data_IF_445577230746
#
_entry.id   IF_445577230746
#
_cell.length_a   1.000
_cell.length_b   1.000
_cell.length_c   1.000
_cell.angle_alpha   90.00
_cell.angle_beta   90.00
_cell.angle_gamma   90.00
#
_symmetry.space_group_name_H-M   'P 1'
#
loop_
_entity.id
_entity.type
_entity.pdbx_description
1 polymer ?
#
# COMPACT_ATOMS: atom_id res chain seq x y z
N UNK A 1 -48.25 49.51 -58.96
CA UNK A 1 -48.64 47.99 -58.68
C UNK A 1 -46.97 47.77 -58.66
N UNK A 2 -46.82 46.81 -56.99
CA UNK A 2 -46.12 46.23 -56.86
C UNK A 2 -45.18 45.30 -57.72
N UNK A 3 -43.87 45.17 -57.27
CA UNK A 3 -43.45 43.64 -56.36
C UNK A 3 -41.90 43.84 -56.35
N UNK A 4 -41.55 43.19 -54.95
CA UNK A 4 -40.07 43.28 -54.26
C UNK A 4 -38.87 42.50 -54.97
N UNK A 5 -37.86 43.23 -54.71
CA UNK A 5 -36.77 42.45 -54.76
C UNK A 5 -36.73 41.39 -53.26
N UNK A 6 -36.28 40.17 -53.67
CA UNK A 6 -36.29 39.13 -52.42
C UNK A 6 -35.16 38.54 -52.37
N UNK A 7 -33.94 38.69 -51.38
CA UNK A 7 -32.46 38.19 -50.92
C UNK A 7 -32.28 37.06 -50.90
N UNK A 8 -31.36 36.34 -51.12
CA UNK A 8 -30.27 35.54 -50.13
C UNK A 8 -31.05 34.59 -49.43
N UNK A 9 -30.74 33.34 -49.73
CA UNK A 9 -29.94 31.95 -48.81
C UNK A 9 -30.34 32.01 -47.45
N UNK A 10 -30.94 30.40 -47.18
CA UNK A 10 -30.81 29.54 -46.07
C UNK A 10 -30.57 28.25 -46.31
N UNK A 11 -30.07 27.28 -46.12
CA UNK A 11 -30.39 25.67 -46.39
C UNK A 11 -28.81 24.99 -45.62
N UNK A 12 -27.45 25.54 -46.06
CA UNK A 12 -26.34 23.81 -45.46
C UNK A 12 -26.44 24.52 -44.01
N UNK A 13 -26.53 24.94 -42.91
CA UNK A 13 -26.63 25.15 -41.74
C UNK A 13 -26.83 24.11 -40.74
N UNK A 14 -27.79 23.51 -41.10
CA UNK A 14 -28.33 21.90 -39.58
C UNK A 14 -27.04 21.09 -40.04
N UNK A 15 -27.18 20.40 -41.55
CA UNK A 15 -25.97 19.47 -41.55
C UNK A 15 -24.28 19.60 -41.10
N UNK A 16 -23.59 20.51 -40.94
CA UNK A 16 -22.53 21.01 -40.26
C UNK A 16 -22.84 21.04 -39.10
N UNK A 17 -23.98 21.70 -38.67
CA UNK A 17 -24.07 21.47 -36.77
C UNK A 17 -24.26 20.13 -36.32
N UNK A 18 -25.01 19.00 -37.33
CA UNK A 18 -24.96 18.09 -36.67
C UNK A 18 -23.59 16.97 -36.68
N UNK A 19 -22.77 17.30 -37.83
CA UNK A 19 -21.79 16.34 -37.82
C UNK A 19 -20.69 16.79 -36.79
N UNK A 20 -20.80 17.91 -36.68
CA UNK A 20 -20.13 18.67 -35.13
C UNK A 20 -20.82 18.02 -34.06
N UNK A 21 -21.82 17.83 -33.60
CA UNK A 21 -22.60 16.96 -32.49
C UNK A 21 -21.95 15.74 -32.72
N UNK A 22 -22.03 15.22 -34.01
CA UNK A 22 -21.83 13.41 -33.74
C UNK A 22 -20.19 13.66 -33.22
N UNK A 23 -19.82 14.53 -33.81
CA UNK A 23 -17.88 14.43 -33.67
C UNK A 23 -17.79 14.31 -32.09
N UNK A 24 -18.69 15.05 -31.55
CA UNK A 24 -18.11 15.97 -29.99
C UNK A 24 -18.36 14.04 -29.40
N UNK A 25 -19.98 13.71 -29.58
CA UNK A 25 -20.15 12.69 -28.78
C UNK A 25 -19.59 11.21 -29.16
N UNK A 26 -19.05 11.18 -30.11
CA UNK A 26 -17.66 10.48 -30.63
C UNK A 26 -16.61 10.63 -29.82
N UNK A 27 -16.15 11.99 -29.73
CA UNK A 27 -14.81 12.43 -28.62
C UNK A 27 -14.78 12.12 -27.10
N UNK A 28 -15.79 12.26 -26.91
CA UNK A 28 -16.78 11.86 -25.58
C UNK A 28 -16.49 10.81 -25.21
N UNK A 29 -16.80 10.29 -25.52
CA UNK A 29 -17.04 8.51 -25.52
C UNK A 29 -15.63 8.01 -25.44
N UNK A 30 -14.71 8.24 -26.25
CA UNK A 30 -13.48 7.72 -26.13
C UNK A 30 -12.57 8.28 -24.98
N UNK A 31 -13.00 9.07 -24.00
CA UNK A 31 -12.15 10.05 -23.24
C UNK A 31 -12.51 9.33 -22.10
N UNK A 32 -12.83 8.30 -21.77
CA UNK A 32 -13.75 7.77 -20.28
C UNK A 32 -12.70 6.98 -19.61
N UNK A 33 -12.49 6.29 -20.74
CA UNK A 33 -11.00 4.97 -19.89
C UNK A 33 -9.77 5.65 -19.25
N UNK A 34 -9.65 6.85 -20.08
CA UNK A 34 -8.60 6.83 -19.30
C UNK A 34 -8.47 7.60 -17.80
N UNK A 35 -9.89 8.07 -17.18
CA UNK A 35 -9.94 8.64 -16.31
C UNK A 35 -9.94 8.06 -15.10
N UNK A 36 -9.45 6.44 -14.69
CA UNK A 36 -9.37 6.14 -13.75
C UNK A 36 -8.67 6.46 -12.74
N UNK A 37 -9.29 6.64 -11.31
CA UNK A 37 -8.16 6.85 -10.89
C UNK A 37 -6.89 5.99 -10.31
N UNK A 38 -6.20 6.38 -10.01
CA UNK A 38 -4.60 5.78 -9.24
C UNK A 38 -4.54 5.82 -8.17
N UNK A 39 -4.15 5.07 -7.42
CA UNK A 39 -3.97 5.21 -5.86
C UNK A 39 -2.67 4.73 -5.22
N UNK A 40 -1.33 5.51 -5.14
CA UNK A 40 -0.30 4.45 -4.74
C UNK A 40 -0.43 4.97 -3.03
N UNK A 41 -0.10 3.46 -2.30
CA UNK A 41 0.15 3.56 -0.84
C UNK A 41 1.42 3.17 -0.69
N UNK A 42 1.75 4.22 -0.25
CA UNK A 42 3.81 4.31 -0.05
C UNK A 42 4.25 4.19 1.49
N UNK A 43 4.63 3.67 2.10
CA UNK A 43 4.81 3.52 3.23
C UNK A 43 6.62 4.38 3.15
N UNK A 44 6.85 5.49 3.90
CA UNK A 44 8.05 6.19 4.07
C UNK A 44 9.32 5.02 4.26
N UNK A 45 9.65 4.66 3.18
CA UNK A 45 11.03 3.85 3.50
C UNK A 45 12.46 4.27 2.88
N UNK A 46 13.29 4.15 3.33
CA UNK A 46 14.40 4.47 2.86
C UNK A 46 14.72 3.34 1.86
N UNK A 47 14.15 2.42 1.12
CA UNK A 47 14.60 1.21 0.54
C UNK A 47 13.80 1.66 -0.56
N UNK A 48 14.14 1.33 -2.01
CA UNK A 48 13.17 0.68 -3.13
C UNK A 48 12.37 -0.15 -3.19
N UNK A 49 12.97 -1.48 -3.46
CA UNK A 49 13.01 -2.74 -3.17
C UNK A 49 13.03 -3.31 -1.82
N UNK A 50 12.36 -5.03 -2.30
CA UNK A 50 12.87 -6.00 -0.72
C UNK A 50 14.08 -6.66 -0.70
N UNK A 51 14.85 -6.88 -2.09
CA UNK A 51 16.30 -7.30 -2.04
C UNK A 51 17.47 -6.32 -1.21
N UNK A 52 16.80 -4.60 -1.82
CA UNK A 52 17.49 -3.58 -0.95
C UNK A 52 17.45 -3.75 0.67
N UNK A 53 16.32 -3.88 1.42
CA UNK A 53 15.58 -4.20 2.61
C UNK A 53 16.62 -5.14 3.49
N UNK A 54 16.52 -6.03 2.63
CA UNK A 54 17.15 -7.63 3.17
C UNK A 54 18.81 -7.11 2.89
N UNK A 55 19.56 -6.55 2.14
CA UNK A 55 20.56 -6.55 2.33
C UNK A 55 21.14 -5.65 3.26
N UNK A 56 20.29 -4.42 3.70
CA UNK A 56 20.72 -3.61 4.97
C UNK A 56 20.34 -4.24 6.14
N UNK A 57 19.61 -5.20 6.25
CA UNK A 57 19.20 -6.33 7.35
C UNK A 57 20.61 -7.25 7.16
N UNK A 58 21.41 -8.15 6.43
CA UNK A 58 22.19 -8.67 6.06
C UNK A 58 23.70 -8.31 6.97
N UNK A 59 23.74 -7.06 6.92
CA UNK A 59 24.90 -6.18 7.41
C UNK A 59 24.72 -6.36 9.06
N UNK A 60 23.56 -6.54 9.73
CA UNK A 60 23.40 -6.74 11.22
C UNK A 60 24.30 -8.00 11.58
N UNK A 61 25.49 -7.90 12.15
CA UNK A 61 25.95 -8.92 12.54
C UNK A 61 25.85 -9.26 14.42
N UNK A 62 25.35 -10.36 14.61
CA UNK A 62 24.85 -10.63 15.97
C UNK A 62 26.39 -10.49 17.24
N UNK A 63 26.12 -9.67 17.86
CA UNK A 63 26.84 -9.52 19.13
C UNK A 63 27.74 -8.70 18.83
N UNK A 64 27.44 -7.95 17.33
CA UNK A 64 28.47 -6.89 17.30
C UNK A 64 28.13 -5.39 16.62
N UNK A 65 27.13 -5.40 16.28
CA UNK A 65 26.15 -4.70 15.48
C UNK A 65 25.43 -3.85 17.24
N UNK A 66 26.17 -2.60 17.06
CA UNK A 66 25.22 -1.59 18.38
C UNK A 66 23.58 -0.77 17.50
N UNK A 67 23.12 -0.02 18.67
CA UNK A 67 21.98 0.54 18.35
C UNK A 67 22.89 1.52 17.79
N UNK A 68 23.85 2.40 18.05
CA UNK A 68 24.41 3.46 17.16
C UNK A 68 24.56 3.44 15.54
N UNK A 69 24.95 1.72 15.28
CA UNK A 69 25.02 1.35 13.85
C UNK A 69 23.60 1.52 13.18
N UNK A 70 22.74 0.68 14.30
CA UNK A 70 21.44 0.20 13.32
C UNK A 70 20.79 2.32 13.32
N UNK A 71 21.13 2.64 13.82
CA UNK A 71 20.52 4.29 13.59
C UNK A 71 21.43 4.80 12.30
N UNK A 72 22.57 4.42 11.75
CA UNK A 72 23.28 4.50 10.79
C UNK A 72 23.06 3.88 9.57
N UNK A 73 22.11 2.80 10.11
CA UNK A 73 21.76 1.94 8.73
C UNK A 73 19.83 2.45 8.56
N UNK A 74 19.50 3.63 9.25
CA UNK A 74 17.88 3.67 8.97
C UNK A 74 17.18 2.74 9.86
N UNK A 75 17.71 1.97 10.54
CA UNK A 75 16.68 1.10 11.40
C UNK A 75 16.83 1.05 12.94
N UNK A 76 16.54 2.80 13.31
CA UNK A 76 16.17 3.22 14.29
C UNK A 76 15.03 4.26 15.05
N UNK A 77 14.23 3.86 15.59
CA UNK A 77 12.68 4.23 15.61
C UNK A 77 12.75 5.89 16.02
N UNK A 78 13.46 6.16 16.35
CA UNK A 78 13.89 7.81 16.84
C UNK A 78 13.95 8.42 15.13
N UNK A 79 14.55 8.26 14.60
CA UNK A 79 15.00 8.52 12.77
C UNK A 79 14.15 8.24 11.59
N UNK A 80 13.37 6.79 11.80
CA UNK A 80 12.67 5.95 11.01
C UNK A 80 10.90 5.36 11.46
N UNK A 81 9.86 6.06 10.75
CA UNK A 81 8.74 6.09 11.81
C UNK A 81 8.07 4.67 11.06
N UNK A 82 8.34 3.92 10.67
CA UNK A 82 8.01 2.51 10.39
C UNK A 82 8.98 1.53 11.23
N UNK A 83 9.70 1.84 11.92
CA UNK A 83 10.46 1.58 13.34
C UNK A 83 9.45 1.17 14.42
N UNK A 84 9.39 0.07 14.81
CA UNK A 84 8.43 0.07 16.37
C UNK A 84 9.51 -0.77 17.26
N UNK A 85 9.56 -0.02 18.82
CA UNK A 85 10.10 -0.59 19.62
C UNK A 85 8.90 -1.79 20.62
N UNK A 86 9.76 -2.39 20.45
CA UNK A 86 8.74 -4.07 21.40
C UNK A 86 9.63 -3.87 22.75
N UNK A 87 8.48 -3.76 23.58
CA UNK A 87 8.90 -4.27 25.12
C UNK A 87 9.12 -5.99 25.38
N UNK A 88 8.99 -5.99 26.40
CA UNK A 88 9.86 -7.85 26.82
C UNK A 88 8.11 -8.24 26.70
N UNK A 89 7.12 -7.82 26.77
CA UNK A 89 5.54 -8.70 26.83
C UNK A 89 5.72 -8.40 25.29
N UNK A 90 5.78 -7.75 24.78
CA UNK A 90 5.72 -7.66 22.98
C UNK A 90 6.30 -8.85 22.48
N UNK A 91 7.99 -9.27 22.99
CA UNK A 91 8.56 -10.09 22.37
C UNK A 91 8.19 -11.68 22.68
N UNK A 92 7.62 -11.36 24.26
CA UNK A 92 6.99 -12.84 24.54
C UNK A 92 6.21 -12.84 24.00
N UNK A 93 5.24 -12.52 23.79
CA UNK A 93 4.07 -12.83 22.62
C UNK A 93 4.30 -13.32 21.46
N UNK A 94 5.14 -12.38 21.02
CA UNK A 94 5.99 -13.06 19.34
C UNK A 94 6.74 -14.25 19.44
N UNK A 95 7.29 -14.50 20.38
CA UNK A 95 8.32 -16.09 20.45
C UNK A 95 7.83 -17.37 21.23
N UNK A 96 7.07 -16.98 22.33
CA UNK A 96 6.15 -18.08 22.95
C UNK A 96 4.31 -17.66 22.43
N UNK A 97 4.05 -17.73 21.16
CA UNK A 97 2.66 -17.72 21.17
C UNK A 97 1.57 -18.45 22.24
N UNK A 98 1.98 -20.03 23.14
CA UNK A 98 1.28 -20.68 23.55
C UNK A 98 2.26 -21.04 24.50
N UNK A 99 1.13 -21.76 25.51
CA UNK A 99 2.35 -22.36 27.25
C UNK A 99 2.98 -23.35 26.72
N UNK A 100 2.41 -24.14 25.39
CA UNK A 100 3.43 -25.42 24.94
C UNK A 100 5.02 -24.61 24.20
N UNK A 101 4.65 -23.74 23.70
CA UNK A 101 6.49 -23.44 23.39
C UNK A 101 7.73 -23.16 24.55
N UNK A 102 8.67 -24.47 24.68
CA UNK A 102 9.10 -23.74 25.63
C UNK A 102 10.17 -23.10 25.39
N UNK A 103 10.94 -21.62 26.30
CA UNK A 103 11.82 -21.07 25.87
C UNK A 103 12.79 -21.47 25.88
N UNK A 104 13.20 -22.74 26.32
CA UNK A 104 14.42 -23.61 26.23
C UNK A 104 15.09 -24.08 24.84
N UNK A 105 13.86 -23.92 23.80
CA UNK A 105 13.83 -24.65 22.39
C UNK A 105 14.20 -23.93 21.84
N UNK A 106 13.85 -22.18 21.94
CA UNK A 106 14.36 -20.83 21.35
C UNK A 106 15.74 -20.54 20.56
N UNK A 107 15.62 -19.73 19.49
CA UNK A 107 17.41 -19.78 19.52
C UNK A 107 18.08 -19.06 20.69
N UNK A 108 19.30 -19.00 20.55
CA UNK A 108 20.06 -19.02 21.26
C UNK A 108 19.80 -17.21 21.71
N UNK A 109 20.03 -16.47 20.51
CA UNK A 109 19.79 -14.83 21.02
C UNK A 109 18.22 -14.01 21.70
N UNK A 110 17.75 -15.16 21.18
CA UNK A 110 15.87 -15.03 22.15
C UNK A 110 16.00 -15.73 23.18
N UNK A 111 16.04 -16.40 23.59
CA UNK A 111 16.50 -16.83 24.91
C UNK A 111 17.44 -16.11 26.03
N UNK A 112 18.56 -15.55 25.39
CA UNK A 112 19.63 -14.11 25.95
C UNK A 112 18.54 -13.24 25.82
N UNK A 113 17.94 -12.17 25.17
CA UNK A 113 16.70 -11.48 25.35
C UNK A 113 15.71 -11.60 26.47
N UNK A 114 15.15 -12.78 26.19
CA UNK A 114 14.34 -13.06 27.09
C UNK A 114 14.88 -13.23 28.99
N UNK A 115 15.91 -13.83 29.12
CA UNK A 115 16.57 -14.24 30.18
C UNK A 115 16.96 -12.21 30.97
N UNK A 116 17.00 -11.60 29.40
CA UNK A 116 17.44 -10.29 30.04
C UNK A 116 16.22 -9.35 30.34
N UNK A 117 15.05 -9.51 30.35
CA UNK A 117 13.44 -9.16 30.43
C UNK A 117 13.69 -7.76 29.92
N UNK A 118 14.08 -6.48 30.97
CA UNK A 118 13.51 -5.36 30.66
C UNK A 118 14.83 -5.05 30.09
N UNK A 119 15.86 -5.11 30.60
CA UNK A 119 17.14 -4.93 29.50
C UNK A 119 17.41 -5.37 28.28
N UNK A 120 16.41 -6.37 27.90
CA UNK A 120 16.06 -6.48 26.22
C UNK A 120 14.74 -5.76 25.75
N UNK A 121 15.12 -5.38 24.75
CA UNK A 121 14.23 -4.28 23.72
C UNK A 121 14.68 -5.06 22.38
N UNK A 122 13.42 -5.36 21.20
CA UNK A 122 13.31 -5.63 20.07
C UNK A 122 12.82 -4.26 19.52
N UNK A 123 13.53 -4.16 18.04
CA UNK A 123 13.05 -3.35 16.87
C UNK A 123 12.42 -4.07 15.72
N UNK A 124 10.86 -3.95 15.77
CA UNK A 124 10.15 -4.62 14.88
C UNK A 124 10.16 -3.46 13.30
N UNK A 125 10.64 -3.90 12.05
CA UNK A 125 10.39 -3.57 11.21
C UNK A 125 9.08 -4.01 9.95
N UNK A 126 8.07 -3.20 9.63
CA UNK A 126 7.72 -3.53 8.70
C UNK A 126 7.22 -2.26 7.76
N UNK A 127 7.42 -2.62 6.72
CA UNK A 127 7.61 -1.89 5.41
C UNK A 127 6.91 -2.28 3.93
N UNK A 128 6.06 -1.63 3.47
CA UNK A 128 4.87 -2.48 2.66
C UNK A 128 4.88 -1.36 1.72
N UNK A 129 5.19 -1.21 0.57
CA UNK A 129 4.90 -0.51 -0.81
C UNK A 129 3.99 -0.92 -1.96
N UNK A 130 2.60 -0.58 -1.83
CA UNK A 130 1.16 -1.02 -3.08
C UNK A 130 1.67 0.21 -3.41
N UNK A 131 1.36 -0.28 -5.14
CA UNK A 131 0.73 0.44 -5.68
C UNK A 131 -0.81 -0.45 -6.52
N UNK A 132 -2.12 0.25 -6.35
CA UNK A 132 -2.82 0.29 -6.69
C UNK A 132 -3.20 0.69 -7.79
N UNK A 133 -3.40 0.01 -8.65
CA UNK A 133 -4.62 0.37 -10.29
C UNK A 133 -5.81 -0.16 -10.69
N UNK A 134 -6.48 0.89 -10.62
CA UNK A 134 -7.66 0.52 -11.29
C UNK A 134 -8.12 0.23 -12.17
N UNK A 135 -8.58 -0.56 -13.05
CA UNK A 135 -9.05 -0.98 -14.76
C UNK A 135 -9.93 -0.60 -15.10
N UNK A 136 -10.73 -0.79 -16.17
CA UNK A 136 -12.16 -1.64 -16.43
C UNK A 136 -13.14 0.17 -16.74
N UNK A 137 -14.58 -0.44 -16.87
CA UNK A 137 -15.36 0.81 -17.02
C UNK A 137 -15.40 1.94 -16.15
N UNK A 138 -14.86 2.96 -16.50
CA UNK A 138 -15.24 4.32 -16.04
C UNK A 138 -16.75 4.18 -14.89
N UNK A 139 -17.38 4.23 -15.50
CA UNK A 139 -19.03 4.49 -14.98
C UNK A 139 -19.25 3.52 -14.00
N UNK A 140 -18.91 2.11 -14.53
CA UNK A 140 -19.49 1.17 -13.61
C UNK A 140 -18.19 1.35 -12.19
N UNK A 141 -17.63 2.29 -12.17
CA UNK A 141 -16.67 2.65 -11.00
C UNK A 141 -17.23 3.68 -10.44
N UNK A 142 -17.07 4.92 -10.53
CA UNK A 142 -17.82 6.04 -10.53
C UNK A 142 -19.62 5.52 -9.91
N UNK A 143 -20.16 4.91 -10.15
CA UNK A 143 -21.34 4.59 -10.01
C UNK A 143 -21.74 3.49 -9.09
N UNK A 144 -19.73 2.74 -8.71
CA UNK A 144 -19.94 2.04 -7.61
C UNK A 144 -20.64 0.67 -7.96
N UNK A 145 -20.83 0.35 -9.24
CA UNK A 145 -21.43 -1.14 -9.45
C UNK A 145 -20.54 -1.58 -9.52
N UNK A 146 -19.01 -1.26 -10.06
CA UNK A 146 -18.02 -2.87 -10.31
C UNK A 146 -16.58 -1.94 -10.38
N UNK A 147 -15.58 -2.38 -9.66
CA UNK A 147 -14.83 -2.11 -9.41
C UNK A 147 -13.74 -2.92 -9.63
N UNK A 148 -12.63 -3.15 -10.58
CA UNK A 148 -11.62 -3.89 -10.48
C UNK A 148 -9.88 -3.14 -10.34
N UNK A 149 -9.43 -3.62 -9.10
CA UNK A 149 -8.38 -3.47 -8.87
C UNK A 149 -7.07 -4.13 -8.83
N UNK A 150 -6.21 -3.84 -9.65
CA UNK A 150 -4.70 -4.35 -9.66
C UNK A 150 -3.61 -4.16 -8.54
N UNK A 151 -3.14 -4.88 -7.75
CA UNK A 151 -2.61 -4.66 -6.61
C UNK A 151 -1.01 -5.08 -6.78
N UNK A 152 -0.31 -4.13 -6.67
CA UNK A 152 1.37 -4.90 -6.94
C UNK A 152 2.19 -4.20 -5.98
N UNK A 153 3.21 -4.74 -5.44
CA UNK A 153 4.16 -4.54 -4.40
C UNK A 153 4.78 -5.57 -3.94
N UNK A 154 5.28 -4.80 -2.31
CA UNK A 154 6.11 -5.82 -1.68
C UNK A 154 6.05 -5.48 -0.33
N UNK A 155 6.45 -6.41 0.28
CA UNK A 155 6.48 -6.17 2.22
C UNK A 155 7.85 -7.08 2.95
N UNK A 156 8.38 -5.85 3.32
CA UNK A 156 9.40 -6.31 4.33
C UNK A 156 9.21 -6.32 5.57
N UNK A 157 9.46 -7.56 6.37
CA UNK A 157 8.92 -7.85 8.22
C UNK A 157 10.71 -8.36 8.51
N UNK A 158 11.25 -7.83 9.50
CA UNK A 158 11.93 -8.07 10.21
C UNK A 158 12.23 -7.53 12.10
N UNK A 159 13.18 -8.24 12.80
CA UNK A 159 12.71 -8.41 14.11
C UNK A 159 14.37 -8.33 14.25
N UNK A 160 14.66 -7.55 15.03
CA UNK A 160 16.04 -7.22 16.32
C UNK A 160 15.68 -7.15 17.06
N UNK A 161 16.69 -8.15 18.50
CA UNK A 161 16.41 -8.24 19.57
C UNK A 161 18.12 -7.15 20.12
N UNK A 162 17.75 -6.79 20.64
CA UNK A 162 18.62 -6.04 21.81
C UNK A 162 19.09 -5.90 23.11
N UNK A 163 19.69 -6.41 23.15
CA UNK A 163 20.11 -6.29 24.85
C UNK A 163 21.47 -5.35 25.39
N UNK A 164 21.24 -4.79 26.48
CA UNK A 164 22.65 -3.54 26.87
C UNK A 164 22.50 -2.74 25.65
N UNK A 165 22.25 -2.35 24.72
CA UNK A 165 22.65 -2.04 23.40
C UNK A 165 23.41 -2.53 22.18
N UNK A 166 23.78 -4.05 22.16
CA UNK A 166 24.28 -4.62 20.97
C UNK A 166 22.66 -5.44 20.78
N UNK A 167 22.60 -6.01 19.04
CA UNK A 167 22.13 -6.96 18.47
C UNK A 167 22.58 -8.34 18.76
N UNK A 168 21.67 -9.16 19.04
CA UNK A 168 21.77 -10.41 20.10
C UNK A 168 20.64 -11.61 18.71
N UNK A 169 19.60 -11.30 18.63
CA UNK A 169 19.26 -11.80 17.52
C UNK A 169 18.43 -11.13 16.44
N UNK A 170 18.32 -11.43 15.45
CA UNK A 170 17.40 -10.92 14.21
C UNK A 170 17.16 -12.33 13.55
N UNK A 171 16.00 -11.04 12.80
CA UNK A 171 15.08 -12.30 11.95
C UNK A 171 14.12 -11.60 11.00
N UNK A 172 14.38 -12.03 9.60
CA UNK A 172 13.97 -11.35 8.74
C UNK A 172 12.78 -11.85 7.55
N UNK A 173 12.21 -11.73 6.88
CA UNK A 173 10.45 -12.29 5.96
C UNK A 173 9.82 -11.34 5.61
N UNK A 174 8.45 -11.18 5.26
CA UNK A 174 7.56 -10.79 4.50
C UNK A 174 7.62 -11.27 2.71
N UNK A 175 6.96 -10.73 1.81
CA UNK A 175 6.39 -10.86 0.35
C UNK A 175 7.26 -10.26 -0.44
N UNK A 176 8.56 -10.73 -1.08
CA UNK A 176 9.04 -10.15 -2.57
C UNK A 176 8.43 -9.58 -3.51
N UNK A 177 7.45 -10.54 -3.76
CA UNK A 177 6.24 -10.03 -4.97
C UNK A 177 4.94 -9.93 -3.96
N UNK A 178 4.16 -8.73 -4.28
CA UNK A 178 2.63 -9.20 -3.84
C UNK A 178 2.04 -8.95 -5.61
N UNK A 179 0.93 -9.54 -6.11
CA UNK A 179 -0.04 -9.53 -6.72
C UNK A 179 -1.37 -9.75 -6.46
N UNK A 180 -2.16 -9.20 -6.69
CA UNK A 180 -3.71 -9.00 -5.98
C UNK A 180 -4.07 -8.51 -7.02
N UNK A 181 -5.38 -9.07 -7.19
CA UNK A 181 -6.69 -8.61 -8.14
C UNK A 181 -8.09 -8.41 -7.17
N UNK A 182 -8.48 -7.54 -6.91
CA UNK A 182 -9.89 -7.37 -5.80
C UNK A 182 -10.83 -6.77 -7.31
N UNK A 183 -11.77 -7.90 -7.37
CA UNK A 183 -13.25 -7.32 -7.76
C UNK A 183 -14.29 -7.06 -6.47
N UNK A 184 -14.80 -5.91 -6.95
CA UNK A 184 -15.81 -5.35 -6.28
C UNK A 184 -17.35 -5.53 -7.00
N UNK A 185 -18.20 -6.19 -6.49
CA UNK A 185 -19.72 -5.96 -7.82
C UNK A 185 -20.94 -5.77 -6.44
N UNK A 186 -21.43 -4.58 -6.85
CA UNK A 186 -22.30 -4.18 -6.22
C UNK A 186 -23.48 -3.63 -7.10
N UNK A 187 -24.60 -4.62 -7.03
CA UNK A 187 -25.82 -4.81 -8.09
C UNK A 187 -26.59 -3.46 -7.73
N UNK A 188 -26.42 -2.92 -6.45
CA UNK A 188 -27.22 -1.76 -6.01
C UNK A 188 -26.67 -0.24 -6.28
N UNK A 189 -25.19 -0.44 -6.65
CA UNK A 189 -24.32 0.68 -6.71
C UNK A 189 -24.54 1.20 -6.11
N UNK A 190 -24.67 3.04 -5.45
CA UNK A 190 -24.37 3.78 -4.91
C UNK A 190 -25.67 3.69 -3.56
N UNK A 191 -26.51 2.70 -3.79
CA UNK A 191 -27.71 3.06 -2.96
C UNK A 191 -27.24 1.30 -1.64
N UNK A 192 -26.18 0.56 -2.04
CA UNK A 192 -25.63 -0.30 -1.54
C UNK A 192 -24.74 0.04 -0.25
N UNK A 193 -24.62 1.10 -0.02
CA UNK A 193 -23.57 1.64 0.71
C UNK A 193 -24.32 2.69 2.12
N UNK A 194 -25.42 3.14 1.30
CA UNK A 194 -26.57 4.02 1.94
C UNK A 194 -26.89 3.82 3.36
N UNK A 195 -26.95 2.05 3.93
CA UNK A 195 -27.27 1.55 5.05
C UNK A 195 -26.47 2.39 6.12
N UNK A 196 -24.61 1.92 5.97
CA UNK A 196 -23.67 2.07 6.51
C UNK A 196 -23.53 3.25 7.52
N UNK A 197 -23.98 4.26 6.34
CA UNK A 197 -23.56 5.70 6.76
C UNK A 197 -24.95 6.37 7.56
N UNK A 198 -26.05 5.77 8.04
CA UNK A 198 -27.44 6.23 8.13
C UNK A 198 -27.28 5.83 9.78
N UNK A 199 -25.82 4.64 10.12
CA UNK A 199 -26.26 4.14 11.42
C UNK A 199 -25.08 4.92 11.94
N UNK A 200 -24.07 5.21 12.07
CA UNK A 200 -23.00 5.93 12.24
C UNK A 200 -22.64 7.76 12.45
#
# INVERSE_FOLDING_TARGET
MLNARYLRTAGAAPAIAQRFLIAVVIAASAACSTLLPRSEALTDSPWQTFEEAQRAFDQVILHKTTVADLKRQNLDPASNPNVTILNYSDVLRRFIPSPSVDASSLDAGVQECLRAATHCQGYEVDHRVLKRNRYGNFWADLFNFRRKTDIVGWRFNAVVLITDGVVVYKLTGGQPVIHEHEESNNPLGPLQGAGEAIFR
#
